data_IF_614955805989
#
_entry.id   IF_614955805989
#
_cell.length_a   1.000
_cell.length_b   1.000
_cell.length_c   1.000
_cell.angle_alpha   90.00
_cell.angle_beta   90.00
_cell.angle_gamma   90.00
#
_symmetry.space_group_name_H-M   'P 1'
#
loop_
_entity.id
_entity.type
_entity.pdbx_description
1 polymer ?
#
# COMPACT_ATOMS: atom_id res chain seq x y z
N UNK A 1 -22.71 31.69 -10.96
CA UNK A 1 -23.25 31.67 -9.13
C UNK A 1 -24.18 31.37 -9.11
N UNK A 2 -24.32 30.05 -9.07
CA UNK A 2 -25.28 29.20 -8.47
C UNK A 2 -24.97 28.03 -7.51
N UNK A 3 -24.86 27.99 -6.72
CA UNK A 3 -24.56 26.32 -5.73
C UNK A 3 -24.97 25.82 -5.32
N UNK A 4 -26.25 25.12 -6.17
CA UNK A 4 -27.33 24.28 -5.87
C UNK A 4 -26.65 23.31 -4.70
N UNK A 5 -26.68 23.40 -3.74
CA UNK A 5 -26.60 22.81 -2.60
C UNK A 5 -28.34 21.88 -2.89
N UNK A 6 -27.43 20.22 -2.80
CA UNK A 6 -28.47 19.22 -2.39
C UNK A 6 -27.62 18.98 -0.90
N UNK A 7 -28.78 19.18 -0.37
CA UNK A 7 -29.61 18.78 1.07
C UNK A 7 -29.17 17.76 1.01
N UNK A 8 -28.31 17.18 1.41
CA UNK A 8 -27.93 15.56 1.70
C UNK A 8 -28.24 16.38 3.49
N UNK A 9 -29.25 15.51 3.98
CA UNK A 9 -29.58 15.93 5.78
C UNK A 9 -28.64 14.07 6.04
N UNK A 10 -27.87 14.46 6.49
CA UNK A 10 -26.76 13.44 7.10
C UNK A 10 -27.68 13.54 8.71
N UNK A 11 -28.63 12.17 9.27
CA UNK A 11 -28.94 11.75 9.86
C UNK A 11 -28.16 11.44 11.49
N UNK A 12 -27.42 12.51 12.13
CA UNK A 12 -26.76 12.82 12.97
C UNK A 12 -27.14 12.41 14.28
N UNK A 13 -26.79 10.58 14.43
CA UNK A 13 -27.71 10.21 15.51
C UNK A 13 -25.80 10.11 16.96
N UNK A 14 -26.16 10.92 17.86
CA UNK A 14 -25.67 10.46 18.71
C UNK A 14 -24.84 9.14 19.76
N UNK A 15 -23.83 8.95 19.51
CA UNK A 15 -23.46 7.54 20.35
C UNK A 15 -22.64 7.90 21.60
N UNK A 16 -23.25 8.19 22.51
CA UNK A 16 -22.46 7.85 23.87
C UNK A 16 -22.00 6.64 24.21
N UNK A 17 -20.66 6.79 24.12
CA UNK A 17 -19.85 6.07 24.75
C UNK A 17 -19.20 5.96 26.42
N UNK A 18 -20.28 6.37 26.85
CA UNK A 18 -20.09 6.74 28.65
C UNK A 18 -18.61 7.52 28.92
N UNK A 19 -17.55 7.71 29.38
CA UNK A 19 -16.17 8.07 29.60
C UNK A 19 -15.51 8.76 28.85
N UNK A 20 -15.51 7.75 27.11
CA UNK A 20 -14.48 7.84 26.07
C UNK A 20 -15.23 9.18 25.23
N UNK A 21 -16.12 9.80 25.49
CA UNK A 21 -16.71 10.63 24.75
C UNK A 21 -17.59 10.25 23.93
N UNK A 22 -18.68 11.44 23.35
CA UNK A 22 -19.75 11.33 22.33
C UNK A 22 -19.18 11.37 20.69
N UNK A 23 -19.90 10.25 19.89
CA UNK A 23 -19.10 10.73 18.60
C UNK A 23 -20.41 10.97 17.80
N UNK A 24 -19.86 11.52 16.95
CA UNK A 24 -20.77 11.85 15.55
C UNK A 24 -20.70 10.79 15.00
N UNK A 25 -22.07 9.96 14.31
CA UNK A 25 -22.22 9.03 13.27
C UNK A 25 -23.01 9.97 11.99
N UNK A 26 -22.24 9.48 11.18
CA UNK A 26 -22.04 9.93 9.63
C UNK A 26 -22.64 8.43 8.97
N UNK A 27 -23.91 8.34 8.87
CA UNK A 27 -24.40 7.42 8.06
C UNK A 27 -24.17 7.23 6.28
N UNK A 28 -23.27 7.32 5.76
CA UNK A 28 -23.79 7.54 3.88
C UNK A 28 -25.15 6.82 3.07
N UNK A 29 -25.81 7.77 2.82
CA UNK A 29 -26.81 6.82 1.75
C UNK A 29 -26.15 6.01 0.89
N UNK A 30 -26.70 4.90 0.80
CA UNK A 30 -26.20 4.03 -0.50
C UNK A 30 -26.68 4.85 -2.09
N UNK A 31 -27.99 5.12 -1.65
CA UNK A 31 -28.77 5.23 -2.98
C UNK A 31 -27.62 6.32 -3.64
N UNK A 32 -27.25 7.41 -2.85
CA UNK A 32 -25.81 8.50 -3.36
C UNK A 32 -25.00 7.97 -4.07
N UNK A 33 -24.23 7.28 -3.32
CA UNK A 33 -23.34 6.29 -3.79
C UNK A 33 -23.32 5.53 -5.28
N UNK A 34 -24.19 4.86 -5.28
CA UNK A 34 -24.81 3.74 -6.59
C UNK A 34 -25.31 5.27 -7.62
N UNK A 35 -26.24 6.04 -7.04
CA UNK A 35 -26.31 7.11 -8.26
C UNK A 35 -25.08 7.82 -8.72
N UNK A 36 -24.35 7.95 -7.93
CA UNK A 36 -22.97 8.75 -8.43
C UNK A 36 -21.78 7.63 -8.80
N UNK A 37 -22.33 6.35 -9.45
CA UNK A 37 -21.62 4.95 -9.86
C UNK A 37 -19.92 5.04 -9.35
N UNK A 38 -19.98 5.70 -7.70
CA UNK A 38 -18.80 5.40 -7.14
C UNK A 38 -17.94 4.15 -7.46
N UNK A 39 -18.42 3.35 -6.91
CA UNK A 39 -17.89 2.04 -6.80
C UNK A 39 -17.86 0.87 -8.31
N UNK A 40 -18.63 1.57 -9.22
CA UNK A 40 -18.71 1.02 -10.63
C UNK A 40 -17.87 1.13 -11.59
N UNK A 41 -16.88 0.63 -11.60
CA UNK A 41 -16.12 0.66 -13.03
C UNK A 41 -16.69 0.61 -14.22
N UNK A 42 -16.48 0.65 -15.25
CA UNK A 42 -16.90 0.92 -16.71
C UNK A 42 -17.47 -0.54 -17.41
N UNK A 43 -16.81 -1.26 -16.44
CA UNK A 43 -17.01 -3.16 -16.94
C UNK A 43 -18.06 -3.40 -15.75
N UNK A 44 -19.22 -4.43 -16.17
CA UNK A 44 -20.03 -4.95 -15.97
C UNK A 44 -19.96 -5.37 -13.86
N UNK A 45 -21.15 -4.79 -13.46
CA UNK A 45 -21.44 -4.66 -12.05
C UNK A 45 -21.83 -6.40 -11.54
N UNK A 46 -21.39 -6.62 -10.91
CA UNK A 46 -21.67 -7.60 -10.31
C UNK A 46 -23.18 -7.74 -9.22
N UNK A 47 -24.51 -7.11 -9.84
CA UNK A 47 -25.10 -6.80 -8.59
C UNK A 47 -25.67 -7.59 -7.31
N UNK A 48 -25.55 -8.73 -7.53
CA UNK A 48 -26.03 -9.59 -6.71
C UNK A 48 -24.86 -9.46 -5.24
N UNK A 49 -23.24 -9.61 -5.48
CA UNK A 49 -22.90 -9.61 -4.49
C UNK A 49 -22.71 -7.59 -3.75
N UNK A 50 -23.10 -6.60 -4.29
CA UNK A 50 -23.84 -5.58 -4.18
C UNK A 50 -25.34 -5.56 -3.21
N UNK A 51 -26.11 -6.31 -3.63
CA UNK A 51 -27.30 -6.54 -3.06
C UNK A 51 -27.10 -7.17 -1.74
N UNK A 52 -25.85 -8.58 -1.79
CA UNK A 52 -25.82 -8.80 -0.23
C UNK A 52 -24.89 -8.64 0.35
N UNK A 53 -24.07 -6.96 0.27
CA UNK A 53 -23.24 -6.42 1.09
C UNK A 53 -24.49 -5.34 1.51
N UNK A 54 -25.17 -4.54 0.34
CA UNK A 54 -26.46 -4.00 1.24
C UNK A 54 -27.27 -4.75 2.07
N UNK A 55 -27.71 -5.83 2.32
CA UNK A 55 -28.80 -6.06 3.12
C UNK A 55 -27.83 -7.10 4.09
N UNK A 56 -26.90 -7.63 3.72
CA UNK A 56 -26.13 -8.55 5.15
C UNK A 56 -25.69 -6.22 6.06
N UNK A 57 -26.70 -6.14 6.83
CA UNK A 57 -26.48 -4.95 7.87
C UNK A 57 -25.76 -5.74 9.23
N UNK A 58 -24.72 -6.52 9.69
CA UNK A 58 -24.33 -7.01 10.94
C UNK A 58 -24.75 -5.61 11.62
N UNK A 59 -25.61 -5.45 12.39
CA UNK A 59 -26.42 -4.83 13.54
C UNK A 59 -25.43 -4.42 14.43
N UNK A 60 -23.96 -4.99 14.45
CA UNK A 60 -22.84 -4.89 15.05
C UNK A 60 -22.08 -2.99 14.85
N UNK A 61 -22.80 -1.85 15.07
CA UNK A 61 -22.02 -0.64 14.68
C UNK A 61 -20.70 -0.25 15.24
N UNK A 62 -19.87 -1.35 15.51
CA UNK A 62 -18.43 -1.37 15.68
C UNK A 62 -18.16 -2.94 16.39
N UNK A 63 -17.67 -3.79 15.24
CA UNK A 63 -17.19 -4.42 15.38
C UNK A 63 -16.34 -5.01 16.73
N UNK A 64 -16.04 -4.87 17.68
CA UNK A 64 -14.88 -4.91 18.41
C UNK A 64 -14.00 -5.48 18.21
N UNK A 65 -12.96 -5.51 17.33
CA UNK A 65 -11.82 -5.91 16.95
C UNK A 65 -11.09 -6.11 18.24
N UNK A 66 -11.03 -7.87 18.19
CA UNK A 66 -9.94 -8.43 19.76
C UNK A 66 -8.65 -8.48 19.11
N UNK A 67 -7.32 -8.90 19.47
CA UNK A 67 -6.22 -9.11 18.63
C UNK A 67 -6.51 -10.29 18.04
N UNK A 68 -7.28 -11.43 18.71
CA UNK A 68 -7.48 -12.61 17.87
C UNK A 68 -8.63 -12.64 16.61
N UNK A 69 -9.03 -11.71 16.27
CA UNK A 69 -9.57 -11.03 15.34
C UNK A 69 -9.48 -10.85 14.48
N UNK A 70 -8.00 -10.17 14.79
CA UNK A 70 -7.34 -9.62 13.32
C UNK A 70 -5.99 -10.12 13.18
N UNK A 71 -5.53 -11.04 14.01
CA UNK A 71 -4.60 -12.39 13.88
C UNK A 71 -5.00 -13.49 14.04
N UNK A 72 -5.37 -14.30 13.36
CA UNK A 72 -6.17 -15.69 13.46
C UNK A 72 -5.08 -16.89 14.14
N UNK A 73 -4.17 -16.11 14.28
CA UNK A 73 -2.58 -17.28 14.07
C UNK A 73 -1.90 -17.16 15.65
N UNK A 74 -2.59 -17.62 16.44
CA UNK A 74 -0.98 -17.73 17.68
C UNK A 74 0.81 -17.57 17.51
N UNK A 75 1.05 -17.53 16.67
CA UNK A 75 2.59 -16.84 16.30
C UNK A 75 2.46 -15.86 16.20
N UNK A 76 1.87 -14.99 16.94
CA UNK A 76 2.28 -13.35 16.92
C UNK A 76 4.06 -12.72 16.70
N UNK A 77 4.64 -13.79 17.54
CA UNK A 77 5.83 -13.46 17.21
C UNK A 77 6.75 -13.54 15.79
N UNK A 78 6.29 -14.53 15.27
CA UNK A 78 6.99 -14.85 14.47
C UNK A 78 6.49 -14.18 12.96
N UNK A 79 4.71 -13.60 12.86
CA UNK A 79 3.89 -12.46 12.08
C UNK A 79 4.71 -10.88 11.77
N UNK A 80 4.90 -10.53 13.65
CA UNK A 80 5.47 -9.56 13.85
C UNK A 80 7.03 -9.20 14.25
N UNK A 81 7.77 -10.26 13.66
CA UNK A 81 9.21 -9.86 13.69
C UNK A 81 9.88 -8.38 13.44
N UNK A 82 10.81 -8.04 14.43
CA UNK A 82 11.53 -7.28 13.99
C UNK A 82 12.53 -7.65 12.23
N UNK A 83 11.97 -7.06 11.44
CA UNK A 83 12.58 -7.00 10.51
C UNK A 83 14.17 -6.21 10.18
N UNK A 84 15.24 -7.09 10.99
CA UNK A 84 16.43 -6.20 11.14
C UNK A 84 17.19 -6.73 10.16
N UNK A 85 18.04 -6.57 9.59
CA UNK A 85 19.11 -6.48 8.51
C UNK A 85 19.88 -7.72 8.84
N UNK A 86 20.24 -9.10 8.14
CA UNK A 86 20.81 -9.72 8.48
C UNK A 86 22.49 -9.27 8.24
N UNK A 87 23.25 -10.40 8.82
CA UNK A 87 24.95 -10.22 9.32
C UNK A 87 24.86 -10.16 7.30
N UNK A 88 26.01 -9.40 6.80
CA UNK A 88 26.52 -9.09 5.52
C UNK A 88 27.88 -10.33 5.44
N UNK A 89 28.33 -10.43 6.18
CA UNK A 89 29.57 -11.55 5.86
C UNK A 89 28.63 -12.85 6.31
N UNK A 90 28.15 -13.36 7.44
CA UNK A 90 27.49 -14.58 7.96
C UNK A 90 26.19 -15.28 7.78
N UNK A 91 25.10 -13.83 7.09
CA UNK A 91 23.66 -13.84 7.21
C UNK A 91 22.95 -14.38 8.29
N UNK A 92 24.18 -14.54 9.49
CA UNK A 92 22.62 -14.58 10.86
C UNK A 92 21.87 -13.47 10.86
N UNK A 93 20.72 -14.01 11.68
CA UNK A 93 19.92 -12.90 11.84
C UNK A 93 20.16 -11.68 13.02
N UNK A 94 20.01 -10.72 13.33
CA UNK A 94 20.26 -9.64 14.14
C UNK A 94 19.75 -9.45 15.53
N UNK A 95 20.10 -9.79 16.44
CA UNK A 95 19.88 -10.20 17.57
C UNK A 95 19.10 -8.75 18.11
N UNK A 96 19.74 -7.27 17.57
CA UNK A 96 19.63 -6.25 18.51
C UNK A 96 19.58 -5.28 17.31
N UNK A 97 18.99 -3.77 17.07
CA UNK A 97 19.53 -2.74 16.59
C UNK A 97 20.73 -2.23 16.62
N UNK A 98 20.88 -2.09 18.27
CA UNK A 98 21.90 -1.90 18.85
C UNK A 98 23.16 -2.62 18.71
N UNK A 99 22.98 -3.76 18.02
CA UNK A 99 24.36 -4.40 18.34
C UNK A 99 25.16 -3.96 16.93
N UNK A 100 26.62 -3.71 17.21
CA UNK A 100 27.61 -3.01 16.54
C UNK A 100 27.97 -4.00 15.79
N UNK A 101 28.17 -5.64 16.61
CA UNK A 101 29.17 -6.33 15.83
C UNK A 101 28.07 -7.75 15.66
N UNK A 102 28.08 -8.89 14.89
CA UNK A 102 27.76 -10.00 14.91
C UNK A 102 27.85 -11.06 16.02
N UNK A 103 27.30 -11.33 16.75
CA UNK A 103 27.13 -12.28 17.67
C UNK A 103 27.84 -13.93 17.48
N UNK A 104 27.48 -14.00 15.95
CA UNK A 104 28.13 -15.75 15.15
C UNK A 104 29.40 -15.39 14.52
N UNK A 105 29.67 -14.23 14.51
CA UNK A 105 31.29 -14.12 13.10
C UNK A 105 31.93 -13.52 13.59
N UNK A 106 31.32 -12.32 14.81
CA UNK A 106 32.31 -11.60 14.87
C UNK A 106 32.36 -9.42 14.07
N UNK A 107 32.08 -9.96 12.83
CA UNK A 107 32.16 -8.87 11.94
C UNK A 107 31.22 -7.51 12.69
N UNK A 108 31.83 -6.57 12.16
CA UNK A 108 31.19 -5.16 12.34
C UNK A 108 29.82 -5.16 11.31
N UNK A 109 28.37 -5.12 11.89
CA UNK A 109 27.21 -4.89 11.52
C UNK A 109 27.27 -3.57 11.08
N UNK A 110 27.07 -3.04 9.48
CA UNK A 110 26.44 -2.05 9.19
C UNK A 110 25.22 -1.71 9.39
N UNK A 111 24.73 -0.40 9.78
CA UNK A 111 23.27 -0.27 9.68
C UNK A 111 23.05 0.17 8.31
N UNK A 112 22.66 -0.65 7.44
CA UNK A 112 22.16 -0.89 6.21
C UNK A 112 20.90 -0.31 5.74
N UNK A 113 21.43 1.26 5.37
CA UNK A 113 19.97 1.97 5.32
C UNK A 113 18.42 1.03 4.96
N UNK A 114 17.48 1.15 5.50
CA UNK A 114 16.19 0.79 4.79
C UNK A 114 16.36 1.10 3.46
N UNK A 115 16.63 2.32 3.24
CA UNK A 115 15.96 3.20 2.46
C UNK A 115 16.82 2.36 1.07
N UNK A 116 18.38 1.91 1.17
CA UNK A 116 19.09 1.64 -0.18
C UNK A 116 18.86 0.36 -0.26
N UNK A 117 18.25 -0.42 0.74
CA UNK A 117 17.77 -2.25 0.62
C UNK A 117 16.86 -1.85 -0.34
N UNK A 118 15.87 -0.79 -0.14
CA UNK A 118 14.56 -1.01 -1.25
C UNK A 118 14.81 -0.32 -2.32
N UNK A 119 15.71 0.54 -2.04
CA UNK A 119 15.78 1.68 -3.68
C UNK A 119 16.77 0.65 -4.60
N UNK A 120 17.92 -0.35 -3.83
CA UNK A 120 18.64 -1.52 -4.47
C UNK A 120 17.83 -2.17 -5.32
N UNK A 121 16.79 -2.73 -4.97
CA UNK A 121 15.73 -3.86 -5.47
C UNK A 121 15.55 -3.44 -7.15
N UNK A 122 15.23 -5.18 -7.81
CA UNK A 122 15.19 -4.79 -9.10
C UNK A 122 13.89 -4.08 -9.33
N UNK A 123 13.57 -3.56 -10.72
CA UNK A 123 12.27 -3.01 -11.42
C UNK A 123 11.10 -4.20 -11.40
N UNK A 124 11.60 -5.56 -11.44
CA UNK A 124 10.79 -6.36 -11.89
C UNK A 124 9.50 -6.71 -10.31
N UNK A 125 9.97 -5.89 -9.49
CA UNK A 125 9.37 -5.63 -8.16
C UNK A 125 7.58 -4.61 -8.03
N UNK A 126 7.94 -3.85 -9.17
CA UNK A 126 7.26 -3.00 -9.62
C UNK A 126 5.69 -3.68 -9.59
N UNK A 127 4.55 -3.09 -9.82
CA UNK A 127 3.27 -3.12 -10.17
C UNK A 127 3.09 -2.54 -11.68
N UNK A 128 4.09 -3.47 -12.23
CA UNK A 128 4.29 -3.69 -14.01
C UNK A 128 4.29 -5.06 -14.69
N UNK A 129 4.11 -5.24 -15.58
CA UNK A 129 3.82 -6.63 -16.40
C UNK A 129 5.89 -6.84 -16.22
N UNK A 130 5.87 -8.76 -16.58
CA UNK A 130 7.22 -8.98 -16.31
C UNK A 130 7.62 -9.02 -18.06
N UNK A 131 7.20 -8.57 -18.62
CA UNK A 131 7.36 -8.56 -20.38
C UNK A 131 7.74 -6.48 -20.44
N UNK A 132 6.90 -5.69 -19.72
CA UNK A 132 7.15 -4.75 -19.50
C UNK A 132 8.41 -4.40 -18.83
N UNK A 133 8.92 -4.63 -17.79
CA UNK A 133 9.86 -5.09 -16.84
C UNK A 133 11.22 -5.56 -18.17
N UNK A 134 11.18 -6.26 -18.41
CA UNK A 134 11.93 -6.97 -19.49
C UNK A 134 12.41 -5.87 -20.67
N UNK A 135 11.02 -5.44 -21.43
CA UNK A 135 11.52 -4.51 -22.24
C UNK A 135 12.06 -3.36 -21.66
N UNK A 136 11.97 -2.43 -20.75
CA UNK A 136 12.96 -1.15 -19.93
C UNK A 136 14.32 -1.92 -20.15
N UNK A 137 14.44 -3.23 -19.34
CA UNK A 137 15.89 -3.84 -18.98
C UNK A 137 16.75 -4.04 -20.81
N UNK A 138 16.13 -4.33 -21.30
CA UNK A 138 16.58 -4.30 -22.73
C UNK A 138 16.67 -2.92 -23.64
N UNK A 139 16.04 -2.21 -23.34
CA UNK A 139 15.85 -0.86 -24.33
C UNK A 139 16.55 0.36 -23.80
N UNK A 140 16.79 0.26 -22.10
CA UNK A 140 17.51 1.62 -21.47
C UNK A 140 18.22 0.63 -20.54
N UNK A 141 18.92 1.73 -20.02
CA UNK A 141 19.86 1.34 -18.75
C UNK A 141 19.34 1.06 -17.61
N UNK A 142 18.10 1.19 -17.08
CA UNK A 142 17.43 1.27 -16.09
C UNK A 142 17.35 -0.50 -15.63
N UNK A 143 18.09 -0.81 -14.35
CA UNK A 143 18.38 -2.35 -13.79
C UNK A 143 17.49 -2.37 -12.40
N UNK A 144 17.23 -0.95 -11.81
CA UNK A 144 16.83 -0.72 -10.27
C UNK A 144 15.96 0.10 -10.03
N UNK A 145 14.89 -0.03 -8.60
CA UNK A 145 14.38 1.07 -8.45
C UNK A 145 14.75 2.54 -8.52
N UNK A 146 15.94 2.98 -7.60
CA UNK A 146 17.24 3.81 -7.86
C UNK A 146 16.63 4.36 -9.30
N UNK A 147 17.43 3.92 -10.42
CA UNK A 147 17.57 4.15 -11.81
C UNK A 147 16.25 4.96 -12.17
N UNK A 148 15.32 4.99 -12.01
CA UNK A 148 13.82 5.07 -12.37
C UNK A 148 13.59 6.38 -11.48
N UNK A 149 14.12 6.50 -10.35
CA UNK A 149 13.80 7.78 -9.27
C UNK A 149 15.25 8.81 -9.63
N UNK A 150 16.23 7.89 -10.35
CA UNK A 150 16.91 9.51 -10.84
C UNK A 150 17.06 9.31 -12.11
N UNK A 151 15.95 8.97 -13.40
CA UNK A 151 15.79 8.87 -14.62
C UNK A 151 15.04 10.71 -14.33
N UNK A 152 15.68 11.65 -14.51
CA UNK A 152 15.54 13.17 -14.63
C UNK A 152 14.72 13.30 -15.94
N UNK A 153 13.35 13.87 -16.26
CA UNK A 153 12.77 13.75 -16.96
C UNK A 153 12.12 12.06 -18.13
N UNK A 154 12.17 11.14 -16.95
CA UNK A 154 12.06 9.60 -17.81
C UNK A 154 12.52 9.63 -18.86
N UNK A 155 14.10 9.93 -19.44
CA UNK A 155 14.73 9.99 -20.80
C UNK A 155 14.67 8.94 -20.96
N UNK A 156 15.09 7.59 -20.07
CA UNK A 156 15.70 6.40 -19.95
C UNK A 156 14.11 5.76 -20.05
N UNK A 157 13.50 5.75 -19.44
CA UNK A 157 12.00 5.06 -19.86
C UNK A 157 11.53 5.19 -21.05
N UNK A 158 11.96 6.50 -21.47
CA UNK A 158 11.14 7.18 -22.56
C UNK A 158 11.41 6.71 -24.15
N UNK A 159 12.71 6.23 -23.83
CA UNK A 159 13.46 5.19 -25.10
C UNK A 159 12.79 4.07 -25.37
N UNK A 160 12.06 3.36 -24.26
CA UNK A 160 11.50 1.86 -24.48
C UNK A 160 9.97 1.99 -25.60
N UNK A 161 10.20 1.04 -26.28
CA UNK A 161 8.71 1.19 -27.31
C UNK A 161 7.42 0.95 -26.54
N UNK A 162 7.01 1.69 -26.65
CA UNK A 162 4.96 1.67 -26.36
C UNK A 162 5.58 2.16 -24.50
N UNK A 163 6.13 3.32 -24.80
CA UNK A 163 6.52 3.91 -23.54
C UNK A 163 6.35 5.60 -23.15
N UNK A 164 4.77 5.94 -23.95
CA UNK A 164 5.27 7.42 -23.56
C UNK A 164 4.92 7.96 -22.50
N UNK A 165 5.26 9.48 -22.58
CA UNK A 165 4.98 10.47 -21.21
C UNK A 165 4.02 9.61 -20.43
N UNK A 166 2.76 8.94 -20.78
CA UNK A 166 1.64 8.95 -19.42
C UNK A 166 1.95 7.91 -18.51
N UNK A 167 2.66 6.48 -19.50
CA UNK A 167 3.49 5.60 -18.83
C UNK A 167 4.85 5.80 -18.37
N UNK A 168 5.43 6.58 -18.50
CA UNK A 168 6.32 7.04 -17.90
C UNK A 168 6.64 7.48 -16.21
N UNK A 169 5.64 8.50 -16.63
CA UNK A 169 5.39 9.21 -15.38
C UNK A 169 4.28 7.90 -14.26
N UNK A 170 3.38 7.15 -14.91
CA UNK A 170 2.82 5.74 -13.94
C UNK A 170 4.21 5.37 -13.51
N UNK A 171 4.80 4.78 -13.86
CA UNK A 171 5.94 3.94 -13.61
C UNK A 171 6.67 4.51 -12.34
N UNK A 172 7.24 5.92 -12.64
CA UNK A 172 7.78 6.85 -11.92
C UNK A 172 6.87 6.60 -10.57
N UNK A 173 5.69 7.22 -10.59
CA UNK A 173 4.49 6.90 -9.20
C UNK A 173 4.75 5.51 -8.26
N UNK A 174 4.80 4.59 -9.38
CA UNK A 174 4.69 3.34 -8.59
C UNK A 174 6.20 3.09 -7.55
N UNK A 175 6.96 3.41 -8.52
CA UNK A 175 8.48 3.71 -7.80
C UNK A 175 8.73 4.31 -6.40
N UNK A 176 7.82 5.68 -6.47
CA UNK A 176 7.74 6.51 -5.16
C UNK A 176 6.74 5.67 -4.61
N UNK A 177 6.02 5.43 -4.55
CA UNK A 177 5.00 4.73 -3.83
C UNK A 177 5.84 3.46 -3.08
N UNK A 178 6.81 2.87 -4.00
CA UNK A 178 7.31 1.75 -2.99
C UNK A 178 8.60 2.27 -1.97
N UNK A 179 8.84 3.89 -1.32
CA UNK A 179 9.59 3.93 -0.91
C UNK A 179 8.93 4.45 0.18
N UNK A 180 7.56 4.95 0.01
CA UNK A 180 6.79 6.12 0.72
C UNK A 180 6.10 4.91 2.00
#
# INVERSE_FOLDING_TARGET
MLISGSNYEYSTRPSNRGGKGVYELYEIHYAAIIDRNIFFSSKAINSEKYVEAFSNRPNHHYPRHLEASLVPEDNLDQAFSLALPSCEVCKSPRVSDKAKFCMECGAKLQDASIFEDIVSQDIELLPITTARADSIKQSSKIRKIKDILMDYDNKELRKVNMIGPAWAKKIKSYAEEFIA
#
